data_IF_306154624886
#
_entry.id   IF_306154624886
#
_cell.length_a   1.000
_cell.length_b   1.000
_cell.length_c   1.000
_cell.angle_alpha   90.00
_cell.angle_beta   90.00
_cell.angle_gamma   90.00
#
_symmetry.space_group_name_H-M   'P 1'
#
loop_
_entity.id
_entity.type
_entity.pdbx_description
1 polymer ?
#
# COMPACT_ATOMS: atom_id res chain seq x y z
N UNK A 1 11.25 0.53 -16.82
CA UNK A 1 10.89 0.21 -16.34
C UNK A 1 9.83 -0.63 -15.73
N UNK A 2 9.07 -1.88 -15.17
CA UNK A 2 7.83 -2.72 -15.17
C UNK A 2 7.84 -2.09 -13.66
N UNK A 3 7.10 -1.68 -13.19
CA UNK A 3 6.50 -1.49 -11.87
C UNK A 3 5.46 -2.47 -11.56
N UNK A 4 6.28 -3.42 -10.91
CA UNK A 4 5.45 -4.42 -9.85
C UNK A 4 4.75 -3.74 -7.89
N UNK A 5 3.44 -4.66 -8.15
CA UNK A 5 3.37 -4.65 -6.48
C UNK A 5 3.56 -6.10 -5.71
N UNK A 6 3.96 -5.68 -4.82
CA UNK A 6 4.90 -6.81 -3.48
C UNK A 6 3.43 -7.77 -3.45
N UNK A 7 3.79 -9.07 -3.66
CA UNK A 7 3.04 -10.52 -3.81
C UNK A 7 2.10 -10.54 -2.58
N UNK A 8 2.77 -9.83 -1.27
CA UNK A 8 1.97 -9.95 0.13
C UNK A 8 1.28 -9.17 0.54
N UNK A 9 1.12 -7.39 -0.18
CA UNK A 9 0.66 -6.93 -0.35
C UNK A 9 -1.05 -6.87 -0.90
N UNK A 10 -0.29 -7.53 -2.34
CA UNK A 10 -1.62 -7.96 -3.37
C UNK A 10 -2.00 -8.99 -2.68
N UNK A 11 -2.11 -9.96 -1.95
CA UNK A 11 -2.52 -11.05 -1.03
C UNK A 11 -3.80 -10.53 -0.15
N UNK A 12 -3.31 -8.97 0.02
CA UNK A 12 -4.21 -8.34 1.22
C UNK A 12 -5.32 -7.76 0.76
N UNK A 13 -5.82 -8.07 -0.67
CA UNK A 13 -7.37 -7.38 -1.50
C UNK A 13 -8.17 -8.68 -1.43
N UNK A 14 -9.49 -8.16 -0.72
CA UNK A 14 -10.21 -9.35 -0.69
C UNK A 14 -10.83 -9.66 -1.89
N UNK A 15 -11.52 -10.59 -2.22
CA UNK A 15 -11.78 -12.01 -3.27
C UNK A 15 -12.05 -10.85 -4.70
N UNK A 16 -13.08 -9.58 -3.88
CA UNK A 16 -14.40 -9.11 -4.74
C UNK A 16 -13.26 -7.69 -5.11
N UNK A 17 -12.72 -7.09 -4.15
CA UNK A 17 -11.85 -5.40 -4.33
C UNK A 17 -11.54 -5.37 -6.11
N UNK A 18 -12.18 -4.29 -6.37
CA UNK A 18 -11.82 -4.23 -7.93
C UNK A 18 -10.52 -3.50 -8.36
N UNK A 19 -9.58 -2.94 -6.84
CA UNK A 19 -8.32 -2.80 -7.05
C UNK A 19 -7.02 -3.57 -7.61
N UNK A 20 -7.73 -5.39 -8.01
CA UNK A 20 -7.38 -5.81 -8.05
C UNK A 20 -6.89 -6.13 -9.44
N UNK A 21 -7.56 -5.11 -10.73
CA UNK A 21 -7.47 -5.01 -12.30
C UNK A 21 -6.55 -4.08 -12.18
N UNK A 22 -5.91 -3.46 -10.66
CA UNK A 22 -4.62 -2.29 -11.18
C UNK A 22 -3.65 -3.21 -10.81
N UNK A 23 -3.43 -4.52 -10.95
CA UNK A 23 -2.21 -5.31 -11.39
C UNK A 23 -2.68 -6.70 -11.89
N UNK A 24 -1.45 -7.13 -13.39
CA UNK A 24 -1.86 -8.33 -13.66
C UNK A 24 -1.15 -9.69 -12.63
N UNK A 25 -1.57 -10.25 -11.85
CA UNK A 25 -0.40 -11.18 -11.12
C UNK A 25 -0.53 -12.23 -11.96
N UNK A 26 -0.66 -12.63 -12.73
CA UNK A 26 -0.11 -13.98 -14.05
C UNK A 26 0.87 -13.44 -15.00
N UNK A 27 1.72 -14.02 -15.42
CA UNK A 27 1.90 -13.90 -16.67
C UNK A 27 2.70 -15.55 -16.63
N UNK A 28 1.57 -16.26 -17.22
CA UNK A 28 1.80 -17.73 -17.08
C UNK A 28 3.22 -17.85 -17.87
N UNK A 29 4.17 -17.06 -18.60
CA UNK A 29 4.91 -17.43 -19.52
C UNK A 29 6.09 -16.88 -18.63
N UNK A 30 6.04 -16.13 -17.56
CA UNK A 30 7.49 -15.19 -16.95
C UNK A 30 6.99 -15.18 -15.72
N UNK A 31 7.29 -15.77 -14.49
CA UNK A 31 7.12 -15.51 -13.22
C UNK A 31 7.91 -13.99 -13.05
N UNK A 32 8.80 -13.86 -13.49
CA UNK A 32 9.45 -12.08 -13.51
C UNK A 32 8.50 -10.95 -13.58
N UNK A 33 7.16 -11.86 -14.51
CA UNK A 33 6.34 -10.30 -14.98
C UNK A 33 5.00 -10.32 -14.52
N UNK A 34 4.97 -10.82 -13.62
CA UNK A 34 3.78 -11.38 -12.61
C UNK A 34 3.84 -10.17 -11.91
N UNK A 35 2.26 -9.66 -11.49
CA UNK A 35 1.85 -8.50 -10.58
C UNK A 35 2.32 -7.35 -11.47
N UNK A 36 2.67 -6.88 -12.75
CA UNK A 36 2.97 -5.72 -12.68
C UNK A 36 1.76 -5.10 -13.25
N UNK A 37 1.89 -3.74 -12.88
CA UNK A 37 1.23 -2.57 -12.70
C UNK A 37 0.18 -2.20 -14.03
N UNK A 38 -1.26 -1.99 -13.85
CA UNK A 38 -2.30 -1.40 -14.82
C UNK A 38 -3.04 -0.30 -14.60
N UNK A 39 -2.64 0.29 -13.11
CA UNK A 39 -3.29 1.64 -12.66
C UNK A 39 -3.20 2.73 -13.81
N UNK A 40 -1.98 3.03 -14.09
CA UNK A 40 -1.60 4.00 -14.70
C UNK A 40 -0.97 3.84 -16.37
N UNK A 41 -1.73 4.34 -17.35
CA UNK A 41 -1.73 4.49 -18.60
C UNK A 41 -1.43 5.51 -19.23
N UNK A 42 -0.87 5.62 -20.26
CA UNK A 42 -1.00 6.96 -20.69
C UNK A 42 -2.37 6.98 -22.18
N UNK A 43 -2.81 8.20 -21.57
CA UNK A 43 -3.72 8.33 -22.52
C UNK A 43 -3.64 8.52 -23.79
N UNK A 44 -2.88 8.81 -24.67
CA UNK A 44 -2.00 8.46 -25.79
C UNK A 44 -0.42 7.69 -26.17
N UNK A 45 0.15 6.64 -26.02
CA UNK A 45 0.57 5.90 -26.11
C UNK A 45 1.89 6.24 -27.42
N UNK A 46 1.00 6.93 -28.21
CA UNK A 46 2.30 7.89 -28.97
C UNK A 46 2.93 8.46 -29.16
N UNK A 47 2.02 9.65 -28.12
CA UNK A 47 2.95 10.75 -27.82
C UNK A 47 3.11 10.73 -26.43
N UNK A 48 3.34 9.90 -25.65
CA UNK A 48 3.75 9.76 -24.28
C UNK A 48 2.88 10.65 -23.37
N UNK A 49 1.30 11.12 -23.78
CA UNK A 49 0.86 12.11 -22.88
C UNK A 49 -0.29 10.92 -21.80
N UNK A 50 -0.16 11.77 -20.63
CA UNK A 50 -1.23 11.41 -19.45
C UNK A 50 -1.91 12.28 -18.50
N UNK A 51 -2.90 12.05 -17.81
CA UNK A 51 -3.25 12.96 -16.44
C UNK A 51 -2.13 12.88 -14.90
N UNK A 52 -1.56 13.52 -14.61
CA UNK A 52 -1.23 13.60 -13.94
C UNK A 52 -2.10 14.11 -12.21
N UNK A 53 -1.96 12.77 -11.50
CA UNK A 53 -3.20 13.16 -10.45
C UNK A 53 -2.15 13.78 -9.20
N UNK A 54 -2.12 14.74 -9.20
CA UNK A 54 -1.77 15.51 -7.83
C UNK A 54 -2.23 14.95 -6.85
N UNK A 55 -3.46 15.11 -6.39
CA UNK A 55 -4.17 14.49 -5.19
C UNK A 55 -5.38 14.16 -5.29
N UNK A 56 -5.79 13.28 -4.66
CA UNK A 56 -7.57 12.79 -4.60
C UNK A 56 -7.77 12.40 -3.58
N UNK A 57 -9.34 12.90 -3.44
CA UNK A 57 -10.36 12.15 -2.20
C UNK A 57 -10.06 11.17 -1.51
N UNK A 58 -9.52 9.76 -1.98
CA UNK A 58 -9.23 8.62 -0.82
C UNK A 58 -7.82 8.95 -0.05
N UNK A 59 -7.06 10.33 -0.88
CA UNK A 59 -6.00 10.09 0.48
C UNK A 59 -6.57 11.10 1.37
N UNK A 60 -7.59 11.96 1.28
CA UNK A 60 -8.21 12.76 2.50
C UNK A 60 -8.66 12.12 3.41
N UNK A 61 -9.57 10.62 3.11
CA UNK A 61 -10.52 10.05 3.71
C UNK A 61 -9.63 8.95 4.82
N UNK A 62 -8.18 8.52 3.71
CA UNK A 62 -7.16 7.59 4.49
C UNK A 62 -6.40 8.59 5.70
N UNK A 63 -6.26 9.69 5.63
CA UNK A 63 -5.88 10.64 6.35
C UNK A 63 -6.44 11.00 7.66
N UNK A 64 -7.88 11.04 7.13
CA UNK A 64 -8.76 11.33 8.39
C UNK A 64 -9.01 10.10 9.20
N UNK A 65 -9.27 8.92 8.56
CA UNK A 65 -9.47 7.48 9.32
C UNK A 65 -7.89 7.78 10.38
N UNK A 66 -6.87 7.91 9.83
CA UNK A 66 -5.58 7.41 10.46
C UNK A 66 -5.40 8.58 11.48
N UNK A 67 -5.80 9.63 11.36
CA UNK A 67 -6.25 11.10 12.50
C UNK A 67 -7.09 10.60 13.66
N UNK A 68 -7.98 10.07 13.56
CA UNK A 68 -9.30 9.70 14.20
C UNK A 68 -8.58 8.78 15.02
N UNK A 69 -8.36 7.21 14.20
CA UNK A 69 -7.40 6.27 15.00
C UNK A 69 -6.35 6.93 16.23
N UNK A 70 -5.69 7.96 15.60
CA UNK A 70 -4.58 8.14 16.34
C UNK A 70 -4.96 8.86 17.79
N UNK A 71 -6.45 9.84 17.57
CA UNK A 71 -6.96 10.48 18.71
C UNK A 71 -7.80 9.43 19.47
N UNK A 72 -7.45 7.88 19.51
CA UNK A 72 -8.30 6.70 19.97
C UNK A 72 -9.84 6.84 19.20
N UNK A 73 -10.26 7.27 18.59
CA UNK A 73 -11.86 7.21 17.91
C UNK A 73 -11.98 6.37 16.48
N UNK A 74 -11.60 5.18 17.90
CA UNK A 74 -11.86 3.89 16.69
C UNK A 74 -13.16 4.01 15.75
N UNK A 75 -14.38 4.54 16.51
CA UNK A 75 -15.84 4.21 15.99
C UNK A 75 -15.40 5.68 14.75
N UNK A 76 -15.24 6.73 14.71
CA UNK A 76 -14.54 7.78 13.10
C UNK A 76 -13.80 7.01 12.57
N UNK A 77 -12.27 6.74 12.85
CA UNK A 77 -11.67 5.57 12.17
C UNK A 77 -12.06 4.79 10.95
N UNK A 78 -13.07 3.86 11.50
CA UNK A 78 -13.40 2.93 10.68
C UNK A 78 -14.66 3.37 9.84
N UNK A 79 -15.57 4.73 10.36
CA UNK A 79 -16.51 4.96 9.51
C UNK A 79 -16.06 5.54 8.45
N UNK A 80 -14.58 6.46 8.63
CA UNK A 80 -14.00 6.55 7.42
C UNK A 80 -13.48 5.76 6.58
N UNK A 81 -12.65 4.79 7.02
CA UNK A 81 -12.07 3.61 6.46
C UNK A 81 -13.50 2.74 5.44
N UNK A 82 -14.24 2.31 6.31
CA UNK A 82 -15.27 1.20 5.90
C UNK A 82 -15.79 2.24 4.29
N UNK A 83 -16.29 3.24 4.40
CA UNK A 83 -16.77 4.50 3.47
C UNK A 83 -15.86 4.44 2.14
N UNK A 84 -14.52 4.43 2.73
CA UNK A 84 -13.89 4.70 1.12
C UNK A 84 -13.62 3.17 0.68
N UNK A 85 -13.80 1.88 1.17
CA UNK A 85 -13.11 0.33 0.79
C UNK A 85 -14.43 0.20 0.71
N UNK A 86 -15.99 0.06 0.40
CA UNK A 86 -16.67 -0.22 0.47
C UNK A 86 -17.08 0.23 -1.28
N UNK A 87 -16.64 1.05 -1.42
CA UNK A 87 -16.51 1.95 -2.65
C UNK A 87 -15.56 0.55 -3.85
N UNK A 88 -14.56 -0.08 -3.13
CA UNK A 88 -13.43 -0.73 -3.88
C UNK A 88 -14.04 -2.35 -3.89
N UNK A 89 -14.46 -2.92 -2.75
CA UNK A 89 -15.01 -4.20 -2.43
C UNK A 89 -16.69 -3.68 -1.31
N UNK A 90 -17.54 -4.41 -1.67
CA UNK A 90 -18.68 -4.23 -1.10
C UNK A 90 -19.36 -4.70 0.18
N UNK A 91 -18.58 -6.04 0.24
CA UNK A 91 -18.22 -7.11 1.52
C UNK A 91 -17.19 -6.31 2.74
N UNK A 92 -16.51 -5.14 1.88
CA UNK A 92 -15.30 -4.83 3.20
C UNK A 92 -16.00 -4.46 4.45
N UNK A 93 -15.75 -4.66 5.59
CA UNK A 93 -16.02 -4.08 6.57
C UNK A 93 -14.78 -4.61 7.82
N UNK A 94 -14.68 -3.46 8.27
CA UNK A 94 -13.17 -3.15 8.69
C UNK A 94 -13.96 -3.48 10.51
N UNK A 95 -13.42 -4.27 11.62
CA UNK A 95 -13.70 -4.34 12.94
C UNK A 95 -12.68 -4.19 14.06
N UNK A 96 -11.55 -3.95 13.35
CA UNK A 96 -10.42 -4.04 13.96
C UNK A 96 -10.50 -2.62 15.22
N UNK A 97 -9.38 -2.42 15.66
CA UNK A 97 -9.09 -1.35 17.21
C UNK A 97 -7.87 -1.44 17.56
N UNK A 98 -6.95 -0.04 17.65
CA UNK A 98 -5.87 0.19 18.41
C UNK A 98 -5.44 0.70 17.30
N UNK A 99 -3.86 1.17 17.85
CA UNK A 99 -2.68 2.25 17.22
C UNK A 99 -1.76 1.29 16.73
N UNK A 100 -1.17 0.04 17.54
CA UNK A 100 -0.21 -0.71 17.53
C UNK A 100 0.39 -1.04 16.00
N UNK A 101 1.59 -0.30 15.62
CA UNK A 101 1.87 -0.76 14.32
C UNK A 101 3.13 -1.46 14.86
N UNK A 102 4.13 -2.47 13.89
CA UNK A 102 5.49 -3.04 13.91
C UNK A 102 6.58 -2.16 13.90
N UNK A 103 7.61 -3.05 14.11
CA UNK A 103 8.65 -2.19 13.31
C UNK A 103 8.71 -2.01 12.07
N UNK A 104 9.14 -3.32 11.67
CA UNK A 104 9.33 -3.61 9.90
C UNK A 104 7.45 -2.99 9.55
N UNK A 105 7.45 -2.68 7.94
CA UNK A 105 6.36 -2.68 7.44
C UNK A 105 5.68 -3.89 6.97
N UNK A 106 6.45 -4.63 7.38
CA UNK A 106 5.61 -6.45 6.93
C UNK A 106 5.07 -6.82 8.02
N UNK A 107 5.63 -6.06 9.45
CA UNK A 107 4.58 -6.91 10.91
C UNK A 107 3.26 -6.56 10.97
N UNK A 108 2.79 -7.51 11.67
CA UNK A 108 1.62 -7.82 11.64
C UNK A 108 1.27 -7.62 13.37
N UNK A 109 0.26 -6.48 13.28
CA UNK A 109 -0.13 -6.13 14.85
C UNK A 109 -1.96 -6.70 14.99
N UNK A 110 -2.80 -6.68 13.92
CA UNK A 110 -4.02 -6.82 13.68
C UNK A 110 -4.57 -5.47 14.29
N UNK A 111 -3.75 -4.37 14.46
CA UNK A 111 -4.60 -3.02 14.88
C UNK A 111 -4.95 -2.52 13.47
N UNK A 112 -6.21 -1.31 13.95
CA UNK A 112 -7.03 -0.50 13.00
C UNK A 112 -6.20 0.26 12.09
N UNK A 113 -4.95 0.98 12.74
CA UNK A 113 -4.16 1.66 13.05
C UNK A 113 -3.24 0.95 11.70
N UNK A 114 -2.68 -0.21 11.85
CA UNK A 114 -1.95 -1.00 10.48
C UNK A 114 -3.01 -1.28 9.27
N UNK A 115 -4.30 -1.54 9.72
CA UNK A 115 -5.38 -1.50 8.40
C UNK A 115 -5.42 -0.43 7.39
N UNK A 116 -5.60 0.51 8.41
CA UNK A 116 -5.66 1.92 7.59
C UNK A 116 -4.25 2.40 6.87
N UNK A 117 -2.99 1.93 7.34
CA UNK A 117 -1.81 2.13 6.56
C UNK A 117 -1.82 0.96 5.15
N UNK A 118 -2.05 -0.32 5.51
CA UNK A 118 -2.57 -1.35 4.84
C UNK A 118 -3.12 -0.49 3.54
N UNK A 119 -4.52 -0.15 3.48
CA UNK A 119 -5.22 0.30 2.51
C UNK A 119 -5.13 1.68 1.97
N UNK A 120 -4.31 2.47 2.66
CA UNK A 120 -3.28 3.94 2.08
C UNK A 120 -1.98 3.03 1.07
N UNK A 121 -1.56 2.00 1.46
CA UNK A 121 -0.30 1.20 0.58
C UNK A 121 -0.87 0.97 -0.32
N UNK A 122 -2.02 0.40 -0.86
CA UNK A 122 -2.62 -0.01 -1.84
C UNK A 122 -3.54 0.89 -2.64
N UNK A 123 -4.00 2.00 -2.20
CA UNK A 123 -4.76 2.73 -2.70
C UNK A 123 -4.10 3.52 -3.52
N UNK A 124 -3.06 4.50 -2.67
CA UNK A 124 -2.16 5.12 -3.30
C UNK A 124 -0.45 4.24 -3.61
N UNK A 125 -1.30 3.30 -4.08
CA UNK A 125 0.53 2.54 -4.71
C UNK A 125 1.07 2.93 -5.79
N UNK A 126 2.08 3.27 -6.17
CA UNK A 126 2.85 3.78 -7.44
C UNK A 126 2.61 5.31 -7.65
N UNK A 127 1.80 6.32 -6.52
CA UNK A 127 2.01 7.97 -6.58
C UNK A 127 2.72 7.96 -5.45
N UNK A 128 3.06 9.36 -5.28
CA UNK A 128 3.82 9.89 -4.09
C UNK A 128 3.42 9.78 -2.42
N UNK A 129 4.26 9.38 -2.35
CA UNK A 129 4.03 9.30 -0.36
C UNK A 129 4.75 8.09 0.23
N UNK A 130 4.74 6.75 -0.63
CA UNK A 130 5.55 6.14 0.65
C UNK A 130 6.48 6.29 1.22
N UNK A 131 7.68 6.99 0.85
CA UNK A 131 8.46 6.87 1.52
C UNK A 131 8.38 8.11 2.82
N UNK A 132 7.56 8.93 2.56
CA UNK A 132 7.10 9.75 3.62
C UNK A 132 5.93 8.78 4.39
N UNK A 133 5.62 8.14 4.46
CA UNK A 133 4.83 7.19 5.56
C UNK A 133 5.65 5.98 6.04
N UNK A 134 6.65 6.04 5.35
CA UNK A 134 8.12 5.12 6.20
C UNK A 134 8.45 5.37 7.16
N UNK A 135 9.08 7.03 6.88
CA UNK A 135 9.37 8.18 7.66
C UNK A 135 9.01 8.20 8.66
N UNK A 136 7.93 8.91 8.83
CA UNK A 136 6.98 9.38 9.55
C UNK A 136 6.65 8.61 10.86
N UNK A 137 6.25 6.72 10.48
CA UNK A 137 5.88 5.98 11.06
C UNK A 137 7.13 5.39 11.71
N UNK A 138 8.05 5.89 11.26
CA UNK A 138 9.58 5.13 12.45
C UNK A 138 9.28 3.62 11.61
N UNK A 139 9.13 3.04 10.28
CA UNK A 139 8.93 1.91 10.55
C UNK A 139 10.55 1.62 9.39
N UNK A 140 10.94 0.38 9.68
CA UNK A 140 11.93 -0.07 8.71
C UNK A 140 11.14 -0.89 7.36
N UNK A 141 11.94 -1.60 6.90
CA UNK A 141 11.31 -2.37 6.08
C UNK A 141 12.33 -3.80 5.54
N UNK A 142 11.85 -4.82 4.79
CA UNK A 142 12.44 -5.83 3.93
C UNK A 142 12.46 -5.91 3.03
N UNK A 143 12.95 -6.38 1.71
CA UNK A 143 12.99 -6.64 0.66
C UNK A 143 12.77 -8.79 0.37
N UNK A 144 12.28 -9.44 0.51
CA UNK A 144 12.24 -10.91 0.41
C UNK A 144 12.29 -11.35 -0.94
N UNK A 145 12.19 -12.88 -1.18
CA UNK A 145 11.80 -13.39 -2.17
C UNK A 145 10.25 -13.80 -2.71
N UNK A 146 9.85 -14.24 -0.96
CA UNK A 146 8.06 -14.15 -1.39
C UNK A 146 7.20 -12.72 -1.66
N UNK A 147 8.16 -11.54 -0.92
CA UNK A 147 7.68 -10.42 -1.75
C UNK A 147 7.30 -10.21 -3.03
N UNK A 148 8.22 -10.80 -4.17
CA UNK A 148 8.56 -10.81 -5.04
C UNK A 148 9.70 -10.00 -5.59
N UNK A 149 10.95 -10.10 -4.90
CA UNK A 149 11.60 -9.43 -5.21
C UNK A 149 12.96 -10.20 -5.91
N UNK A 150 13.59 -9.71 -6.50
CA UNK A 150 14.87 -10.69 -7.34
C UNK A 150 16.17 -10.79 -6.47
N UNK A 151 17.11 -11.77 -6.35
CA UNK A 151 18.01 -11.78 -5.60
C UNK A 151 18.90 -11.04 -5.37
N UNK A 152 19.01 -9.76 -6.63
CA UNK A 152 19.52 -8.96 -6.17
C UNK A 152 19.61 -7.81 -5.62
N UNK A 153 18.26 -7.67 -5.55
CA UNK A 153 17.66 -6.54 -4.59
C UNK A 153 16.69 -7.27 -3.01
N UNK A 154 17.10 -7.88 -2.47
CA UNK A 154 17.05 -8.65 -1.51
C UNK A 154 17.72 -7.46 -0.08
N UNK A 155 16.81 -7.34 0.49
CA UNK A 155 17.33 -6.49 2.11
C UNK A 155 16.54 -7.51 2.90
N UNK A 156 17.43 -7.79 4.02
CA UNK A 156 17.07 -8.47 5.21
C UNK A 156 16.29 -7.21 6.26
N UNK A 157 16.36 -6.26 6.50
CA UNK A 157 15.99 -5.66 7.20
C UNK A 157 16.33 -4.05 6.88
N UNK A 158 15.95 -3.06 7.15
CA UNK A 158 16.36 -1.46 7.25
C UNK A 158 16.23 -0.89 9.12
N UNK A 159 17.04 -0.60 9.45
CA UNK A 159 17.00 -0.46 11.14
C UNK A 159 16.35 1.29 10.84
N UNK A 160 15.13 1.21 11.50
CA UNK A 160 14.80 2.39 11.64
C UNK A 160 15.43 3.64 12.76
N UNK A 161 16.29 3.26 13.44
CA UNK A 161 16.72 4.41 14.23
C UNK A 161 18.19 4.72 13.51
N UNK A 162 18.66 4.10 12.09
CA UNK A 162 19.63 4.35 10.91
C UNK A 162 19.06 5.45 10.37
N UNK A 163 19.07 6.81 10.20
CA UNK A 163 18.25 7.60 8.95
C UNK A 163 19.32 7.63 7.80
N UNK A 164 20.42 6.87 7.55
CA UNK A 164 21.66 6.50 6.62
C UNK A 164 20.53 5.28 5.68
N UNK A 165 20.03 4.38 6.50
CA UNK A 165 18.80 3.34 5.62
C UNK A 165 18.03 3.66 5.15
N UNK A 166 17.98 4.73 5.44
CA UNK A 166 16.47 5.10 4.21
C UNK A 166 16.92 6.26 3.23
N UNK A 167 18.70 6.12 2.68
CA UNK A 167 18.99 6.93 1.71
C UNK A 167 18.88 6.32 0.34
N UNK A 168 18.31 4.98 -0.03
CA UNK A 168 18.27 4.12 -0.81
C UNK A 168 17.24 3.85 -0.98
N UNK A 169 16.21 4.22 -0.62
CA UNK A 169 15.06 3.76 -0.96
C UNK A 169 13.97 4.94 -2.05
#
# INVERSE_FOLDING_TARGET
ARKQINKLLYAKLGTNDVRKKWWNPQDENNEKNGYQQEKFKFKDYAKWTGDYIFMRIEEMFLTAAEASCRLNDDKGARLMLNSLMQERDEDYTCKKTGTALGKLTSDETGSLLEEIIIQRRIELWGEFGRIYDIRRLKQGFRRTADMGWPSSALIASTDTEDPESYAWV
#
